data_IF_186789026632
#
_entry.id   IF_186789026632
#
_cell.length_a   1.000
_cell.length_b   1.000
_cell.length_c   1.000
_cell.angle_alpha   90.00
_cell.angle_beta   90.00
_cell.angle_gamma   90.00
#
_symmetry.space_group_name_H-M   'P 1'
#
loop_
_entity.id
_entity.type
_entity.pdbx_description
1 polymer ?
#
# COMPACT_ATOMS: atom_id res chain seq x y z
N UNK A 1 14.51 0.46 6.89
CA UNK A 1 13.08 -0.03 7.30
C UNK A 1 12.09 1.09 7.86
N UNK A 2 12.35 2.19 7.82
CA UNK A 2 12.06 3.19 8.79
C UNK A 2 10.76 3.20 8.74
N UNK A 3 9.82 3.36 8.00
CA UNK A 3 8.44 3.24 7.64
C UNK A 3 7.81 2.23 8.24
N UNK A 4 8.43 0.72 7.76
CA UNK A 4 7.89 -0.37 8.79
C UNK A 4 7.74 -0.69 10.15
N UNK A 5 9.04 -0.19 10.45
CA UNK A 5 9.38 0.29 12.31
C UNK A 5 8.47 1.13 12.75
N UNK A 6 8.68 1.89 12.13
CA UNK A 6 7.19 3.41 12.38
C UNK A 6 5.86 2.37 12.77
N UNK A 7 5.20 2.30 11.43
CA UNK A 7 3.98 0.78 11.09
C UNK A 7 3.77 0.27 12.66
N UNK A 8 4.97 -0.98 12.49
CA UNK A 8 4.39 -1.43 13.55
C UNK A 8 5.17 -1.23 15.26
N UNK A 9 5.57 -0.17 15.21
CA UNK A 9 5.99 0.93 16.53
C UNK A 9 4.58 1.60 16.66
N UNK A 10 3.61 1.84 15.96
CA UNK A 10 2.46 2.31 15.55
C UNK A 10 1.36 1.91 16.59
N UNK A 11 1.35 0.67 16.34
CA UNK A 11 0.44 -0.34 17.02
C UNK A 11 -1.02 0.11 16.25
N UNK A 12 -1.18 0.66 15.06
CA UNK A 12 -2.39 0.72 14.45
C UNK A 12 -3.39 0.16 13.42
N UNK A 13 -2.45 -0.88 13.43
CA UNK A 13 -2.56 -2.00 12.51
C UNK A 13 -2.47 -2.96 13.13
N UNK A 14 -3.47 -4.00 12.51
CA UNK A 14 -3.69 -5.70 13.32
C UNK A 14 -3.06 -6.57 13.66
N UNK A 15 -1.83 -6.31 13.35
CA UNK A 15 -0.64 -7.13 13.65
C UNK A 15 0.70 -6.85 13.04
N UNK A 16 1.86 -7.55 12.81
CA UNK A 16 3.10 -7.09 12.51
C UNK A 16 3.15 -7.25 11.32
N UNK A 17 3.69 -6.10 10.50
CA UNK A 17 4.16 -5.95 8.65
C UNK A 17 4.94 -7.43 8.16
N UNK A 18 3.98 -7.83 7.32
CA UNK A 18 5.13 -9.20 6.43
C UNK A 18 5.24 -8.31 5.21
N UNK A 19 5.44 -7.39 4.99
CA UNK A 19 5.50 -6.48 3.46
C UNK A 19 6.77 -7.14 3.55
N UNK A 20 7.30 -7.22 2.18
CA UNK A 20 8.64 -7.85 1.19
C UNK A 20 9.00 -6.33 1.20
N UNK A 21 10.67 -6.37 1.46
CA UNK A 21 11.27 -4.95 0.98
C UNK A 21 12.78 -5.91 0.22
N UNK A 22 12.62 -5.74 -1.11
CA UNK A 22 13.52 -6.28 -2.05
C UNK A 22 14.18 -5.47 -2.99
N UNK A 23 15.14 -5.86 -3.97
CA UNK A 23 15.84 -4.69 -5.00
C UNK A 23 14.72 -4.92 -6.04
N UNK A 24 14.42 -3.92 -6.60
CA UNK A 24 13.24 -3.77 -7.72
C UNK A 24 14.14 -5.21 -9.42
N UNK A 25 13.50 -5.82 -9.50
CA UNK A 25 13.66 -6.47 -10.98
C UNK A 25 12.92 -6.31 -12.36
N UNK A 26 13.61 -7.28 -12.97
CA UNK A 26 12.30 -6.69 -13.97
C UNK A 26 10.95 -6.92 -13.73
N UNK A 27 10.40 -5.86 -14.30
CA UNK A 27 8.63 -5.43 -14.30
C UNK A 27 8.05 -6.01 -15.66
N UNK A 28 7.18 -7.13 -15.49
CA UNK A 28 6.31 -7.68 -16.65
C UNK A 28 4.88 -6.77 -16.68
N UNK A 29 4.77 -5.91 -17.76
CA UNK A 29 3.64 -5.38 -17.76
C UNK A 29 1.83 -6.33 -18.12
N UNK A 30 1.20 -5.83 -17.55
CA UNK A 30 -0.03 -6.63 -17.76
C UNK A 30 -0.57 -6.32 -19.03
N UNK A 31 -0.84 -7.25 -19.30
CA UNK A 31 -2.16 -6.97 -20.46
C UNK A 31 -3.09 -5.62 -20.36
N UNK A 32 -3.39 -5.44 -21.94
CA UNK A 32 -3.92 -3.78 -21.75
C UNK A 32 -5.53 -3.35 -20.87
N UNK A 33 -6.11 -4.94 -21.53
CA UNK A 33 -7.29 -5.19 -20.04
C UNK A 33 -7.09 -4.82 -18.98
N UNK A 34 -5.98 -4.95 -18.23
CA UNK A 34 -5.65 -4.97 -16.57
C UNK A 34 -5.83 -3.51 -16.28
N UNK A 35 -4.63 -2.57 -17.37
CA UNK A 35 -4.72 -1.47 -17.30
C UNK A 35 -5.55 -0.50 -17.10
N UNK A 36 -5.59 0.50 -16.05
CA UNK A 36 -7.02 1.95 -15.87
C UNK A 36 -8.29 0.86 -15.53
N UNK A 37 -8.01 -0.50 -15.04
CA UNK A 37 -9.63 -1.30 -15.22
C UNK A 37 -10.51 -0.48 -14.19
N UNK A 38 -10.49 -0.03 -13.32
CA UNK A 38 -11.18 0.97 -12.67
C UNK A 38 -11.47 2.03 -12.98
N UNK A 39 -10.89 2.79 -13.89
CA UNK A 39 -11.12 3.74 -14.67
C UNK A 39 -12.29 4.00 -15.34
N UNK A 40 -11.80 2.38 -16.24
CA UNK A 40 -12.87 2.17 -17.56
C UNK A 40 -14.40 1.54 -16.68
N UNK A 41 -14.31 0.71 -16.04
CA UNK A 41 -15.20 0.12 -14.96
C UNK A 41 -15.36 0.54 -13.58
N UNK A 42 -15.92 1.54 -13.33
CA UNK A 42 -15.81 2.79 -11.77
C UNK A 42 -16.41 1.78 -11.21
N UNK A 43 -17.67 0.46 -11.43
CA UNK A 43 -17.95 -0.08 -10.07
C UNK A 43 -17.56 -1.61 -10.64
N UNK A 44 -16.50 -2.30 -11.02
CA UNK A 44 -15.60 -2.84 -10.88
C UNK A 44 -15.30 -3.69 -9.69
N UNK A 45 -14.52 -5.18 -9.77
CA UNK A 45 -14.02 -5.33 -8.56
C UNK A 45 -12.96 -5.03 -7.92
N UNK A 46 -12.88 -4.42 -6.75
CA UNK A 46 -12.13 -3.95 -5.72
C UNK A 46 -12.31 -4.07 -4.12
N UNK A 47 -11.24 -4.95 -3.31
CA UNK A 47 -11.82 -4.49 -1.89
C UNK A 47 -10.73 -3.44 -1.11
N UNK A 48 -10.14 -2.89 -1.92
CA UNK A 48 -9.05 -1.86 -1.42
C UNK A 48 -10.15 -0.49 -0.76
N UNK A 49 -9.44 0.13 0.15
CA UNK A 49 -10.41 1.43 0.50
C UNK A 49 -9.18 2.21 1.73
N UNK A 50 -9.29 3.66 1.62
CA UNK A 50 -8.39 3.57 2.73
C UNK A 50 -8.81 3.64 3.92
N UNK A 51 -8.28 3.26 4.77
CA UNK A 51 -8.49 2.94 6.78
C UNK A 51 -8.45 4.36 7.12
N UNK A 52 -9.10 5.18 7.88
CA UNK A 52 -9.03 6.88 8.46
C UNK A 52 -8.17 6.13 9.48
N UNK A 53 -8.12 5.20 10.24
CA UNK A 53 -6.98 5.10 11.38
C UNK A 53 -5.70 4.23 11.45
N UNK A 54 -5.37 4.09 9.74
CA UNK A 54 -4.13 3.54 9.22
C UNK A 54 -3.24 4.50 8.84
N UNK A 55 -3.20 5.42 9.65
CA UNK A 55 -2.15 6.79 9.05
C UNK A 55 -1.31 7.15 10.64
N UNK A 56 0.17 6.94 9.67
CA UNK A 56 1.03 7.74 10.94
C UNK A 56 1.31 9.08 10.74
N UNK A 57 1.41 9.83 12.21
CA UNK A 57 1.59 11.16 12.54
C UNK A 57 2.70 11.49 11.95
N UNK A 58 2.73 12.74 10.93
CA UNK A 58 3.48 13.79 10.32
C UNK A 58 4.76 13.65 11.35
N UNK A 59 5.83 13.16 10.58
CA UNK A 59 6.90 13.28 11.27
C UNK A 59 7.13 15.04 11.04
N UNK A 60 7.84 15.86 11.96
CA UNK A 60 8.47 17.07 12.19
C UNK A 60 9.55 17.07 10.61
N UNK A 61 9.37 18.03 10.15
CA UNK A 61 10.46 17.96 9.37
C UNK A 61 11.70 18.62 9.80
N UNK A 62 12.73 18.40 10.23
CA UNK A 62 13.84 18.60 10.64
C UNK A 62 14.67 19.05 9.35
#
# INVERSE_FOLDING_TARGET
LRTIQDVNNSGLWPGKVVTEVKPVGDFWEAEPEHQDYLVRYPYGYTCHYPRKDWVLPVREKV
#
